data_IF_585799797254
#
_entry.id   IF_585799797254
#
_cell.length_a   1.000
_cell.length_b   1.000
_cell.length_c   1.000
_cell.angle_alpha   90.00
_cell.angle_beta   90.00
_cell.angle_gamma   90.00
#
_symmetry.space_group_name_H-M   'P 1'
#
loop_
_entity.id
_entity.type
_entity.pdbx_description
1 polymer ?
#
# COMPACT_ATOMS: atom_id res chain seq x y z
N UNK A 1 -37.62 6.51 8.96
CA UNK A 1 -37.10 5.72 10.02
C UNK A 1 -35.03 5.64 9.36
N UNK A 2 -34.40 7.20 9.76
CA UNK A 2 -32.93 6.83 9.44
C UNK A 2 -32.54 5.62 10.16
N UNK A 3 -31.69 4.84 9.64
CA UNK A 3 -30.56 4.06 9.96
C UNK A 3 -29.53 4.61 10.54
N UNK A 4 -29.34 4.61 11.64
CA UNK A 4 -27.73 5.26 12.83
C UNK A 4 -26.99 4.44 12.22
N UNK A 5 -26.10 5.41 11.19
CA UNK A 5 -25.14 5.29 10.44
C UNK A 5 -23.92 4.64 11.79
N UNK A 6 -23.87 3.43 11.81
CA UNK A 6 -22.64 2.31 13.13
C UNK A 6 -21.29 3.48 12.53
N UNK A 7 -21.08 4.33 13.70
CA UNK A 7 -20.17 5.19 13.70
C UNK A 7 -19.04 4.46 12.82
N UNK A 8 -18.26 5.07 12.19
CA UNK A 8 -16.67 4.71 11.45
C UNK A 8 -15.97 4.64 12.91
N UNK A 9 -15.37 3.43 12.61
CA UNK A 9 -14.27 2.98 13.84
C UNK A 9 -15.17 3.54 15.23
N UNK A 10 -16.07 2.99 15.36
CA UNK A 10 -16.81 2.88 16.60
C UNK A 10 -16.16 3.68 18.17
N UNK A 11 -14.93 4.42 17.83
CA UNK A 11 -14.80 4.80 19.24
C UNK A 11 -15.06 6.56 18.58
N UNK A 12 -15.29 7.19 20.12
CA UNK A 12 -15.90 8.06 20.05
C UNK A 12 -14.03 9.39 20.07
N UNK A 13 -14.34 10.38 19.01
CA UNK A 13 -13.31 11.10 18.93
C UNK A 13 -13.76 12.41 19.88
N UNK A 14 -12.86 13.08 20.52
CA UNK A 14 -13.37 14.05 21.15
C UNK A 14 -13.40 15.67 20.51
N UNK A 15 -14.88 15.88 20.61
CA UNK A 15 -14.84 17.02 19.64
C UNK A 15 -14.00 18.31 19.82
N UNK A 16 -13.15 18.31 21.24
CA UNK A 16 -12.50 19.43 21.30
C UNK A 16 -10.72 19.02 20.96
N UNK A 17 -10.54 17.66 20.23
CA UNK A 17 -9.21 17.59 19.48
C UNK A 17 -9.48 17.62 17.92
N UNK A 18 -10.52 17.44 17.14
CA UNK A 18 -10.92 18.28 15.85
C UNK A 18 -11.37 19.27 16.02
N UNK A 19 -10.89 20.64 15.37
CA UNK A 19 -11.48 21.19 14.61
C UNK A 19 -13.00 20.70 14.39
N UNK A 20 -14.49 21.18 14.75
CA UNK A 20 -15.71 20.46 14.44
C UNK A 20 -15.46 20.87 12.82
N UNK A 21 -15.44 19.89 12.19
CA UNK A 21 -15.75 19.82 10.36
C UNK A 21 -16.89 20.87 9.95
N UNK A 22 -16.06 22.00 10.22
CA UNK A 22 -16.38 23.73 9.87
C UNK A 22 -16.32 23.61 8.45
N UNK A 23 -16.50 23.06 7.92
CA UNK A 23 -17.25 23.03 6.02
C UNK A 23 -16.45 23.65 5.80
N UNK A 24 -15.50 23.17 4.88
CA UNK A 24 -15.45 23.96 3.43
C UNK A 24 -16.40 23.19 2.19
N UNK A 25 -16.66 21.98 2.84
CA UNK A 25 -17.53 21.14 2.04
C UNK A 25 -18.30 20.33 2.54
N UNK A 26 -19.31 20.10 2.32
CA UNK A 26 -20.37 18.89 3.25
C UNK A 26 -19.45 17.44 2.28
N UNK A 27 -20.22 16.26 3.10
CA UNK A 27 -19.55 14.66 2.91
C UNK A 27 -19.80 14.49 1.64
N UNK A 28 -20.76 14.89 1.09
CA UNK A 28 -21.14 14.57 -0.33
C UNK A 28 -19.78 15.16 -1.39
N UNK A 29 -19.85 16.54 -1.22
CA UNK A 29 -18.47 17.22 -1.88
C UNK A 29 -16.93 16.73 -1.47
N UNK A 30 -16.78 16.47 -0.41
CA UNK A 30 -15.42 15.72 -0.25
C UNK A 30 -15.70 14.34 -0.55
N UNK A 31 -16.54 13.64 -1.13
CA UNK A 31 -16.74 12.33 -1.31
C UNK A 31 -16.26 12.69 -3.29
N UNK A 32 -16.76 13.29 -3.14
CA UNK A 32 -16.30 14.19 -5.12
C UNK A 32 -15.05 14.64 -4.80
N UNK A 33 -14.87 15.26 -4.13
CA UNK A 33 -13.50 15.75 -4.04
C UNK A 33 -12.17 14.99 -4.07
N UNK A 34 -12.34 13.79 -2.91
CA UNK A 34 -11.18 13.04 -2.99
C UNK A 34 -11.19 12.16 -3.84
N UNK A 35 -12.61 11.25 -4.48
CA UNK A 35 -12.60 10.84 -5.72
C UNK A 35 -11.86 11.36 -6.94
N UNK A 36 -11.77 12.97 -7.40
CA UNK A 36 -11.19 13.74 -8.20
C UNK A 36 -9.56 13.71 -7.88
N UNK A 37 -9.17 13.73 -6.41
CA UNK A 37 -8.36 13.94 -6.16
C UNK A 37 -7.36 12.42 -6.17
N UNK A 38 -8.10 11.11 -6.05
CA UNK A 38 -7.52 9.57 -6.30
C UNK A 38 -7.25 9.72 -7.35
N UNK A 39 -7.78 10.10 -8.30
CA UNK A 39 -8.11 9.74 -9.74
C UNK A 39 -6.59 10.93 -10.68
N UNK A 40 -6.00 11.73 -9.97
CA UNK A 40 -5.02 12.88 -9.98
C UNK A 40 -3.94 11.76 -9.53
N UNK A 41 -3.57 11.04 -8.43
CA UNK A 41 -2.66 10.37 -8.09
C UNK A 41 -2.26 9.16 -8.85
N UNK A 42 -1.60 8.87 -10.01
CA UNK A 42 -0.65 7.47 -10.80
C UNK A 42 -1.23 6.44 -9.84
N UNK A 43 -0.85 6.21 -9.09
CA UNK A 43 -0.43 4.65 -8.39
C UNK A 43 -2.35 4.35 -8.05
N UNK A 44 -2.79 5.52 -6.89
CA UNK A 44 -4.23 5.20 -6.79
C UNK A 44 -5.59 5.09 -7.95
N UNK A 45 -5.10 5.75 -8.91
CA UNK A 45 -5.94 5.99 -10.61
C UNK A 45 -5.33 4.42 -10.94
N UNK A 46 -4.72 3.66 -10.81
CA UNK A 46 -3.58 2.52 -11.48
C UNK A 46 -4.78 1.81 -10.94
N UNK A 47 -4.62 1.42 -9.56
CA UNK A 47 -5.11 0.32 -8.41
C UNK A 47 -6.73 0.44 -8.47
N UNK A 48 -7.65 1.51 -8.95
CA UNK A 48 -8.97 1.93 -8.85
C UNK A 48 -9.14 2.28 -7.37
N UNK A 49 -9.01 2.96 -6.31
CA UNK A 49 -8.93 3.07 -5.07
C UNK A 49 -10.39 4.32 -4.95
N UNK A 50 -11.62 3.50 -4.79
CA UNK A 50 -12.84 4.35 -4.62
C UNK A 50 -12.64 4.86 -3.08
N UNK A 51 -13.59 5.93 -3.09
CA UNK A 51 -14.22 6.31 -1.48
C UNK A 51 -15.53 5.93 -1.63
N UNK A 52 -16.05 5.45 -0.37
CA UNK A 52 -17.34 4.71 -0.47
C UNK A 52 -18.20 5.44 0.33
N UNK A 53 -17.35 5.93 1.49
CA UNK A 53 -18.27 6.82 2.62
C UNK A 53 -17.62 7.82 2.96
N UNK A 54 -17.86 9.42 3.38
CA UNK A 54 -17.66 10.26 4.22
C UNK A 54 -18.41 10.78 5.19
N UNK A 55 -17.75 10.73 5.93
CA UNK A 55 -18.33 11.26 7.64
C UNK A 55 -16.93 12.31 8.43
N UNK A 56 -17.21 13.33 7.89
CA UNK A 56 -15.54 14.51 8.19
C UNK A 56 -15.18 14.07 9.57
N UNK A 57 -14.39 14.26 10.12
CA UNK A 57 -13.08 13.47 9.88
C UNK A 57 -12.99 12.40 9.65
N UNK A 58 -13.62 11.61 9.04
CA UNK A 58 -14.11 10.19 9.03
C UNK A 58 -14.20 10.12 7.87
N UNK A 59 -13.55 8.47 6.56
CA UNK A 59 -13.58 7.97 5.48
C UNK A 59 -13.75 6.43 5.83
N UNK A 60 -14.41 6.03 4.55
CA UNK A 60 -14.32 4.69 4.13
C UNK A 60 -13.89 4.84 2.60
N UNK A 61 -13.33 3.97 2.24
CA UNK A 61 -12.28 3.39 0.67
C UNK A 61 -12.15 1.90 0.94
N UNK A 62 -12.20 1.36 -0.66
CA UNK A 62 -12.15 0.48 -1.15
C UNK A 62 -10.89 0.11 -2.25
N UNK A 63 -10.51 -0.34 -1.83
CA UNK A 63 -9.54 -1.21 -3.06
C UNK A 63 -9.90 -2.26 -3.74
N UNK A 64 -10.75 -2.37 -4.69
CA UNK A 64 -11.13 -3.56 -5.40
C UNK A 64 -9.52 -4.89 -6.00
N UNK A 65 -10.48 -5.76 -5.67
CA UNK A 65 -9.20 -6.83 -6.03
C UNK A 65 -8.93 -6.78 -7.61
N UNK A 66 -7.80 -7.15 -7.82
CA UNK A 66 -7.08 -7.59 -8.79
C UNK A 66 -5.37 -8.11 -8.57
N UNK A 67 -5.50 -8.45 -9.99
CA UNK A 67 -4.09 -9.98 -9.87
C UNK A 67 -2.64 -9.16 -9.41
N UNK A 68 -2.88 -7.86 -9.67
CA UNK A 68 -1.72 -6.90 -9.46
C UNK A 68 -1.22 -7.22 -8.07
N UNK A 69 -2.16 -7.31 -7.33
CA UNK A 69 -2.08 -6.92 -5.39
C UNK A 69 -1.46 -8.22 -4.70
N UNK A 70 -1.46 -9.15 -5.58
CA UNK A 70 -0.62 -10.56 -4.74
C UNK A 70 0.68 -10.41 -4.42
N UNK A 71 1.03 -10.89 -3.48
CA UNK A 71 2.44 -11.12 -2.96
C UNK A 71 2.58 -12.19 -2.64
N UNK A 72 1.98 -13.32 -2.55
CA UNK A 72 2.39 -14.43 -2.71
C UNK A 72 1.51 -15.22 -3.52
N UNK A 73 1.56 -15.97 -4.91
CA UNK A 73 1.00 -16.46 -6.12
C UNK A 73 0.79 -18.16 -5.29
N UNK A 74 1.27 -18.54 -4.50
CA UNK A 74 1.31 -19.79 -4.24
C UNK A 74 0.58 -19.91 -3.12
N UNK A 75 0.24 -19.23 -1.97
CA UNK A 75 -0.55 -19.19 -1.12
C UNK A 75 -1.68 -18.14 -1.16
N UNK A 76 -1.75 -17.58 -2.65
CA UNK A 76 -2.49 -16.75 -3.08
C UNK A 76 -3.09 -15.79 -2.24
N UNK A 77 -2.24 -14.59 -1.63
CA UNK A 77 -1.92 -13.83 -0.40
C UNK A 77 -1.86 -12.55 -0.98
N UNK A 78 -2.66 -11.29 -0.33
CA UNK A 78 -2.98 -9.78 -1.16
C UNK A 78 -1.24 -9.55 -0.87
N UNK A 79 -0.50 -8.81 -1.35
CA UNK A 79 0.78 -8.50 -1.04
C UNK A 79 0.83 -7.39 0.36
N UNK A 80 1.98 -7.43 1.47
CA UNK A 80 1.95 -6.61 2.67
C UNK A 80 1.81 -5.70 2.13
N UNK A 81 2.79 -4.74 1.54
CA UNK A 81 3.03 -3.01 1.38
C UNK A 81 1.58 -2.86 0.29
N UNK A 82 0.79 -3.76 -0.20
CA UNK A 82 -0.67 -3.12 -0.60
C UNK A 82 -1.34 -2.59 0.77
N UNK A 83 -1.20 -3.36 1.43
CA UNK A 83 -2.01 -2.77 3.05
C UNK A 83 -1.44 -1.86 3.45
N UNK A 84 0.01 -1.65 3.34
CA UNK A 84 0.75 -0.50 4.03
C UNK A 84 0.54 0.97 3.22
N UNK A 85 0.35 1.07 1.79
CA UNK A 85 -0.04 1.72 0.97
C UNK A 85 -1.24 1.99 0.62
N UNK A 86 -2.28 1.12 1.29
CA UNK A 86 -3.60 2.17 1.10
C UNK A 86 -3.86 2.34 2.51
N UNK A 87 -3.16 2.21 3.85
CA UNK A 87 -3.31 2.79 4.97
C UNK A 87 -3.08 4.18 4.77
N UNK A 88 -1.43 4.14 4.33
CA UNK A 88 -1.11 5.90 3.88
C UNK A 88 -2.58 6.79 3.30
N UNK A 89 -3.11 6.14 2.08
CA UNK A 89 -4.13 6.55 1.27
C UNK A 89 -4.96 6.99 1.72
N UNK A 90 -5.51 6.25 3.18
CA UNK A 90 -6.63 6.14 3.44
C UNK A 90 -6.54 7.55 4.73
N UNK A 91 -5.31 7.58 6.03
CA UNK A 91 -4.86 8.48 6.62
C UNK A 91 -4.48 9.74 6.06
N UNK A 92 -4.02 10.16 4.74
CA UNK A 92 -3.76 10.89 3.81
C UNK A 92 -5.02 11.25 3.74
N UNK A 93 -5.80 10.92 2.99
CA UNK A 93 -7.22 11.37 2.65
C UNK A 93 -8.47 12.01 3.76
N UNK A 94 -7.68 11.43 4.82
CA UNK A 94 -9.06 11.59 6.17
C UNK A 94 -8.43 13.27 6.44
N UNK A 95 -7.31 13.26 6.61
CA UNK A 95 -6.39 14.55 6.54
C UNK A 95 -6.92 15.66 5.86
N UNK A 96 -7.35 15.22 4.52
CA UNK A 96 -8.28 16.38 3.67
C UNK A 96 -9.37 17.07 4.72
N UNK A 97 -10.22 16.05 4.93
CA UNK A 97 -11.80 16.46 5.74
C UNK A 97 -10.94 17.26 6.85
N UNK A 98 -10.44 16.45 7.64
CA UNK A 98 -10.54 17.23 8.96
C UNK A 98 -9.77 18.54 9.52
N UNK A 99 -9.43 19.07 8.09
CA UNK A 99 -8.87 20.79 7.82
C UNK A 99 -9.57 21.66 7.89
N UNK A 100 -9.48 22.61 8.15
CA UNK A 100 -10.36 23.70 7.91
C UNK A 100 -10.01 24.29 6.36
N UNK A 101 -8.88 24.37 5.95
CA UNK A 101 -8.49 24.20 4.67
C UNK A 101 -7.99 23.52 3.86
N UNK A 102 -8.04 23.47 2.55
CA UNK A 102 -7.30 22.11 2.03
C UNK A 102 -5.92 22.93 1.86
N UNK A 103 -4.70 21.87 2.63
CA UNK A 103 -3.41 22.15 2.48
C UNK A 103 -2.85 20.82 2.17
N UNK A 104 -1.65 20.80 1.77
CA UNK A 104 -0.89 19.50 1.69
C UNK A 104 0.07 19.20 2.64
N UNK A 105 -0.42 17.88 3.12
CA UNK A 105 0.15 17.29 4.50
C UNK A 105 0.64 16.34 4.47
N UNK A 106 2.07 15.94 3.85
CA UNK A 106 3.25 15.09 3.58
C UNK A 106 2.77 14.08 4.78
N UNK A 107 2.81 12.83 5.18
CA UNK A 107 3.48 11.78 6.23
C UNK A 107 4.44 11.81 6.67
N UNK A 108 4.64 12.12 7.84
CA UNK A 108 5.78 12.05 8.53
C UNK A 108 6.33 10.85 8.99
N UNK A 109 5.26 9.74 9.38
CA UNK A 109 5.68 8.57 10.06
C UNK A 109 4.18 7.58 9.97
N UNK A 110 4.41 6.59 9.73
CA UNK A 110 3.44 5.72 9.68
C UNK A 110 3.87 4.41 10.03
N UNK A 111 3.05 4.17 10.91
CA UNK A 111 3.09 2.10 11.56
C UNK A 111 1.57 1.62 11.27
N UNK A 112 1.87 0.12 11.04
CA UNK A 112 1.09 -0.93 10.88
C UNK A 112 1.34 -2.12 11.44
N UNK A 113 0.28 -2.03 12.31
CA UNK A 113 0.45 -3.67 12.76
C UNK A 113 -0.63 -4.15 12.15
N UNK A 114 0.17 -5.78 11.67
CA UNK A 114 -0.53 -6.47 10.93
C UNK A 114 -1.15 -7.76 11.69
N UNK A 115 -2.34 -8.24 11.57
CA UNK A 115 -2.72 -9.09 12.17
C UNK A 115 -3.23 -10.53 11.67
N UNK A 116 -3.66 -10.34 10.35
CA UNK A 116 -4.24 -11.25 9.50
C UNK A 116 -3.29 -10.55 7.65
N UNK A 117 -2.77 -12.05 6.91
CA UNK A 117 -3.04 -11.72 5.68
C UNK A 117 -4.29 -11.36 5.09
N UNK A 118 -4.11 -10.49 3.86
CA UNK A 118 -5.12 -10.64 2.86
C UNK A 118 -5.38 -11.92 2.17
N UNK A 119 -6.40 -12.00 1.34
CA UNK A 119 -6.28 -13.15 0.31
C UNK A 119 -6.82 -12.64 -0.97
N UNK A 120 -6.61 -13.53 -2.39
CA UNK A 120 -7.24 -12.82 -3.16
C UNK A 120 -8.25 -12.71 -3.66
N UNK A 121 -8.98 -12.06 -5.01
CA UNK A 121 -10.16 -12.13 -5.15
C UNK A 121 -11.39 -11.57 -4.33
N UNK A 122 -10.90 -10.91 -3.25
CA UNK A 122 -12.04 -9.97 -2.31
C UNK A 122 -11.11 -8.70 -2.24
N UNK A 123 -12.15 -7.40 -2.46
CA UNK A 123 -11.54 -6.26 -2.31
C UNK A 123 -10.76 -6.05 -1.06
N UNK A 124 -10.40 -5.15 -0.72
CA UNK A 124 -9.99 -4.44 0.52
C UNK A 124 -10.93 -3.18 0.82
N UNK A 125 -11.52 -3.43 2.15
CA UNK A 125 -11.78 -2.33 2.56
C UNK A 125 -11.35 -1.54 3.38
N UNK A 126 -11.24 -0.15 3.62
CA UNK A 126 -10.33 0.48 4.83
C UNK A 126 -11.10 1.89 5.34
N UNK A 127 -11.15 1.85 6.79
CA UNK A 127 -11.69 3.31 7.03
C UNK A 127 -10.34 3.86 7.55
N UNK A 128 -10.54 5.44 8.03
CA UNK A 128 -9.34 6.13 8.34
C UNK A 128 -10.73 7.23 9.27
N UNK A 129 -9.61 8.14 10.12
CA UNK A 129 -10.09 9.22 10.86
C UNK A 129 -8.83 10.09 11.25
N UNK A 130 -9.31 11.32 11.15
CA UNK A 130 -8.57 12.26 11.96
C UNK A 130 -8.88 12.09 13.49
N UNK A 131 -7.51 11.89 14.53
CA UNK A 131 -7.75 11.45 15.57
C UNK A 131 -7.74 13.34 16.40
N UNK A 132 -6.74 14.23 15.91
CA UNK A 132 -6.19 15.26 16.39
C UNK A 132 -5.68 16.15 15.42
N UNK A 133 -6.07 17.47 15.39
CA UNK A 133 -5.49 18.12 14.54
C UNK A 133 -4.63 19.55 15.15
N UNK A 134 -3.34 19.63 15.09
CA UNK A 134 -2.60 20.42 15.83
C UNK A 134 -2.10 22.19 14.79
N UNK A 135 -1.34 22.81 15.15
CA UNK A 135 -1.21 24.16 14.27
C UNK A 135 -0.23 23.20 13.40
N UNK A 136 0.64 22.27 14.15
CA UNK A 136 1.99 21.54 12.79
C UNK A 136 1.36 20.19 12.46
N UNK A 137 0.99 19.59 12.85
CA UNK A 137 0.29 18.53 13.01
C UNK A 137 -0.88 17.57 13.03
N UNK A 138 -1.24 16.63 12.17
CA UNK A 138 -2.39 15.75 12.00
C UNK A 138 -2.14 14.25 12.56
N UNK A 139 -3.05 14.25 13.49
CA UNK A 139 -2.97 12.56 14.11
C UNK A 139 -3.80 11.45 13.57
N UNK A 140 -4.17 10.48 12.90
CA UNK A 140 -4.84 9.73 12.03
C UNK A 140 -4.59 8.40 12.29
N UNK A 141 -5.55 7.75 12.80
CA UNK A 141 -5.63 6.18 12.96
C UNK A 141 -6.35 5.32 11.36
N UNK A 142 -6.24 4.22 10.79
CA UNK A 142 -6.61 3.41 9.81
C UNK A 142 -6.69 2.02 10.39
N UNK A 143 -7.89 1.37 9.89
CA UNK A 143 -7.96 -0.10 10.11
C UNK A 143 -8.79 -0.83 8.38
N UNK A 144 -7.97 -1.45 8.08
CA UNK A 144 -8.40 -2.55 7.10
C UNK A 144 -8.72 -3.98 6.82
N UNK A 145 -9.57 -4.29 6.28
CA UNK A 145 -10.63 -5.55 6.05
C UNK A 145 -10.84 -6.06 4.66
N UNK A 146 -11.26 -7.19 4.69
CA UNK A 146 -11.76 -7.87 3.34
C UNK A 146 -13.38 -8.03 3.76
N UNK A 147 -13.67 -8.82 5.23
CA UNK A 147 -14.75 -9.17 5.56
C UNK A 147 -14.99 -8.19 6.86
N UNK A 148 -16.40 -8.37 7.23
CA UNK A 148 -16.72 -6.95 8.41
C UNK A 148 -16.26 -7.73 9.79
N UNK A 149 -15.63 -7.51 10.90
CA UNK A 149 -15.12 -8.19 11.52
C UNK A 149 -13.77 -8.67 12.38
N UNK A 150 -12.90 -8.89 10.51
CA UNK A 150 -11.80 -9.33 10.27
C UNK A 150 -10.93 -8.86 9.81
N UNK A 151 -10.57 -7.64 10.53
CA UNK A 151 -9.36 -6.46 10.68
C UNK A 151 -7.82 -7.23 10.03
N UNK A 152 -7.40 -6.59 9.38
CA UNK A 152 -5.77 -7.26 8.65
C UNK A 152 -5.26 -6.45 9.59
N UNK A 153 -5.17 -5.45 8.76
CA UNK A 153 -4.35 -4.22 9.87
C UNK A 153 -4.89 -3.25 10.26
N UNK A 154 -4.34 -2.68 11.62
CA UNK A 154 -4.16 -1.26 12.08
C UNK A 154 -3.16 -0.37 11.86
N UNK A 155 -2.93 0.59 11.67
CA UNK A 155 -2.45 1.89 11.13
C UNK A 155 -2.87 3.14 12.22
N UNK A 156 -1.16 3.73 12.58
CA UNK A 156 -1.67 5.24 12.79
C UNK A 156 -0.58 5.71 12.14
N UNK A 157 -1.01 6.95 11.46
CA UNK A 157 -0.42 7.88 10.34
C UNK A 157 -0.57 9.62 11.17
N UNK A 158 0.79 9.82 11.10
CA UNK A 158 1.32 11.54 11.58
C UNK A 158 1.80 12.32 10.20
N UNK A 159 1.09 12.93 9.95
CA UNK A 159 0.76 14.20 8.96
C UNK A 159 1.79 15.47 9.28
N UNK A 160 2.59 16.29 8.64
CA UNK A 160 3.22 17.72 8.93
C UNK A 160 2.19 18.51 7.86
N UNK A 161 1.95 19.39 8.83
CA UNK A 161 0.70 20.76 7.90
C UNK A 161 1.80 21.66 7.77
N UNK A 162 1.52 21.33 6.40
CA UNK A 162 2.59 22.44 6.03
C UNK A 162 2.17 24.25 5.96
N UNK A 163 0.97 24.23 6.03
CA UNK A 163 0.27 25.56 5.95
C UNK A 163 -0.23 26.22 4.60
N UNK A 164 -1.26 26.99 4.64
CA UNK A 164 -1.50 27.04 2.99
C UNK A 164 -0.59 28.05 2.25
N UNK A 165 0.60 28.86 3.05
CA UNK A 165 1.87 29.71 2.25
C UNK A 165 2.68 28.65 1.60
N UNK A 166 2.80 27.19 2.16
CA UNK A 166 3.58 26.13 1.65
C UNK A 166 2.93 25.12 0.70
N UNK A 167 1.32 25.36 0.45
CA UNK A 167 0.68 24.29 -0.23
C UNK A 167 1.13 24.79 -1.83
N UNK A 168 1.02 24.11 -2.63
CA UNK A 168 1.57 24.49 -3.87
C UNK A 168 0.62 25.14 -4.61
N UNK A 169 0.16 25.95 -5.45
CA UNK A 169 -0.69 27.29 -6.16
C UNK A 169 -1.46 26.22 -6.91
N UNK A 170 -2.76 26.07 -6.86
CA UNK A 170 -3.71 24.91 -8.16
C UNK A 170 -4.10 24.09 -7.06
N UNK A 171 -3.37 23.71 -5.73
CA UNK A 171 -4.00 22.39 -5.03
C UNK A 171 -5.20 22.64 -4.78
N UNK A 172 -5.51 23.68 -3.68
CA UNK A 172 -7.32 24.36 -3.36
C UNK A 172 -7.88 23.99 -4.10
N UNK A 173 -7.81 25.05 -5.93
CA UNK A 173 -8.51 25.04 -6.51
C UNK A 173 -9.19 24.25 -7.26
N UNK A 174 -7.63 22.91 -7.67
CA UNK A 174 -8.11 21.17 -8.06
C UNK A 174 -9.34 20.83 -7.43
N UNK A 175 -8.63 20.67 -5.86
CA UNK A 175 -9.51 19.66 -4.92
C UNK A 175 -11.13 20.43 -5.18
N UNK A 176 -11.35 21.83 -4.93
CA UNK A 176 -12.44 22.16 -4.85
C UNK A 176 -12.79 22.01 -6.09
N UNK A 177 -12.58 22.50 -7.35
CA UNK A 177 -13.37 22.28 -8.78
C UNK A 177 -13.62 20.75 -8.87
N UNK A 178 -12.96 19.43 -8.43
CA UNK A 178 -13.56 18.17 -8.42
C UNK A 178 -14.08 18.19 -7.43
N UNK A 179 -14.79 18.52 -6.25
CA UNK A 179 -16.03 18.84 -5.31
C UNK A 179 -17.19 19.80 -6.44
N UNK A 180 -16.91 20.52 -7.00
CA UNK A 180 -18.28 20.99 -7.73
C UNK A 180 -18.22 20.26 -8.94
N UNK A 181 -17.84 19.19 -9.32
CA UNK A 181 -18.03 18.53 -11.06
C UNK A 181 -18.96 17.93 -10.42
N UNK A 182 -20.19 17.76 -11.89
CA UNK A 182 -21.28 17.51 -11.35
C UNK A 182 -21.13 15.45 -11.88
N UNK A 183 -22.04 14.91 -11.04
CA UNK A 183 -21.57 13.23 -10.88
C UNK A 183 -22.24 12.74 -12.74
N UNK A 184 -20.99 12.06 -12.93
CA UNK A 184 -21.09 11.84 -14.50
C UNK A 184 -21.96 10.70 -14.87
N UNK A 185 -22.81 10.28 -13.35
CA UNK A 185 -23.87 9.20 -13.37
C UNK A 185 -25.09 9.88 -13.25
N UNK A 186 -25.30 11.03 -13.14
CA UNK A 186 -26.78 11.89 -13.08
C UNK A 186 -27.32 12.19 -14.28
N UNK A 187 -28.27 11.40 -14.73
CA UNK A 187 -29.34 11.52 -15.72
C UNK A 187 -29.37 12.98 -16.41
N UNK A 188 -28.84 13.34 -17.45
CA UNK A 188 -29.16 14.51 -17.66
C UNK A 188 -30.46 14.83 -18.26
N UNK A 189 -31.07 15.75 -17.63
CA UNK A 189 -32.81 15.80 -17.72
C UNK A 189 -32.80 16.58 -19.27
N UNK A 190 -32.48 16.37 -20.10
CA UNK A 190 -32.85 17.10 -21.31
C UNK A 190 -34.01 15.98 -22.20
N UNK A 191 -35.31 15.81 -21.90
CA UNK A 191 -36.79 15.81 -22.38
C UNK A 191 -36.64 16.11 -23.85
N UNK A 192 -35.95 15.36 -24.87
CA UNK A 192 -36.74 15.51 -25.97
C UNK A 192 -36.43 14.31 -27.03
N UNK A 193 -37.63 13.19 -27.37
CA UNK A 193 -38.11 12.34 -28.18
C UNK A 193 -37.18 10.98 -28.10
N UNK A 194 -38.63 10.19 -28.47
CA UNK A 194 -38.58 8.64 -28.53
C UNK A 194 -38.05 7.72 -30.02
N UNK A 195 -37.03 7.77 -30.05
CA UNK A 195 -37.14 6.82 -31.33
C UNK A 195 -36.41 5.10 -31.16
N UNK A 196 -37.19 4.32 -30.70
CA UNK A 196 -37.06 3.18 -31.45
C UNK A 196 -36.57 1.87 -31.38
N UNK A 197 -36.80 0.62 -30.62
CA UNK A 197 -36.24 -1.10 -31.25
C UNK A 197 -35.21 -1.08 -30.63
N UNK A 198 -35.65 -2.35 -30.19
CA UNK A 198 -34.85 -3.64 -29.37
C UNK A 198 -33.99 -3.97 -29.70
N UNK A 199 -33.05 -4.52 -28.33
CA UNK A 199 -32.09 -5.58 -28.40
C UNK A 199 -32.05 -6.24 -27.20
N UNK A 200 -32.05 -7.51 -27.12
CA UNK A 200 -32.19 -8.87 -26.72
C UNK A 200 -31.44 -8.83 -25.41
N UNK A 201 -31.85 -8.59 -23.91
CA UNK A 201 -30.90 -8.99 -23.18
C UNK A 201 -30.38 -10.46 -22.66
N UNK A 202 -29.32 -10.96 -23.05
CA UNK A 202 -28.59 -12.25 -22.82
C UNK A 202 -28.72 -11.57 -21.51
N UNK A 203 -29.10 -12.88 -20.39
CA UNK A 203 -28.66 -13.41 -19.15
C UNK A 203 -27.45 -14.51 -19.08
N UNK A 204 -26.17 -14.02 -18.45
CA UNK A 204 -25.55 -15.25 -17.95
C UNK A 204 -26.34 -16.30 -17.34
N UNK A 205 -26.58 -17.74 -17.99
CA UNK A 205 -26.60 -19.21 -17.44
C UNK A 205 -26.16 -19.04 -15.79
N UNK A 206 -26.15 -19.68 -14.81
CA UNK A 206 -26.03 -19.78 -14.03
C UNK A 206 -25.34 -21.30 -14.18
N UNK A 207 -23.70 -21.21 -13.71
CA UNK A 207 -23.33 -22.97 -13.34
C UNK A 207 -22.36 -22.76 -12.44
N UNK A 208 -23.03 -23.42 -11.58
CA UNK A 208 -22.63 -23.91 -10.40
C UNK A 208 -21.52 -25.31 -10.30
N UNK A 209 -20.38 -24.79 -10.19
CA UNK A 209 -19.58 -26.11 -9.95
C UNK A 209 -18.81 -25.89 -8.81
N UNK A 210 -19.33 -26.79 -7.70
CA UNK A 210 -17.96 -26.98 -6.82
C UNK A 210 -16.64 -27.78 -7.57
N UNK A 211 -15.85 -27.05 -7.33
CA UNK A 211 -14.74 -27.91 -8.16
C UNK A 211 -13.58 -27.80 -6.61
N UNK A 212 -13.74 -28.49 -6.07
CA UNK A 212 -12.17 -28.67 -5.22
C UNK A 212 -11.36 -28.47 -6.16
N UNK A 213 -10.06 -27.61 -6.29
CA UNK A 213 -9.22 -27.81 -6.88
C UNK A 213 -8.19 -28.37 -6.54
N UNK A 214 -7.09 -30.00 -7.14
CA UNK A 214 -6.61 -30.44 -6.38
C UNK A 214 -5.23 -29.63 -5.89
N UNK A 215 -4.64 -30.10 -4.48
CA UNK A 215 -3.94 -29.46 -3.96
C UNK A 215 -2.40 -29.50 -4.44
N UNK A 216 -2.24 -30.26 -5.33
CA UNK A 216 -0.93 -30.58 -6.26
C UNK A 216 -0.92 -29.84 -7.55
N UNK A 217 -1.65 -29.16 -7.76
CA UNK A 217 -0.79 -28.39 -9.17
C UNK A 217 -0.01 -28.12 -9.11
N UNK A 218 0.85 -28.37 -9.74
CA UNK A 218 2.32 -27.65 -10.17
C UNK A 218 2.17 -26.34 -11.24
N UNK A 219 2.33 -24.92 -10.46
CA UNK A 219 1.89 -24.08 -11.00
C UNK A 219 2.39 -24.12 -12.23
N UNK A 220 1.79 -23.71 -13.48
CA UNK A 220 2.14 -24.01 -15.06
C UNK A 220 2.86 -22.68 -15.64
N UNK A 221 3.20 -21.64 -14.64
CA UNK A 221 4.26 -20.75 -15.12
C UNK A 221 5.28 -20.73 -14.38
N UNK A 222 6.01 -22.05 -13.64
CA UNK A 222 7.12 -22.20 -13.42
C UNK A 222 7.77 -21.25 -12.15
N UNK A 223 6.91 -20.24 -11.89
CA UNK A 223 7.54 -18.99 -10.85
C UNK A 223 8.03 -19.68 -9.28
N UNK A 224 9.52 -19.44 -8.91
CA UNK A 224 9.88 -19.31 -7.66
C UNK A 224 9.12 -19.39 -6.73
N UNK A 225 8.66 -20.12 -5.73
CA UNK A 225 7.62 -19.79 -4.69
C UNK A 225 8.98 -19.27 -3.45
N UNK A 226 8.20 -18.77 -2.41
CA UNK A 226 9.19 -18.43 -1.40
C UNK A 226 10.17 -19.76 -0.76
N UNK A 227 8.92 -20.77 -0.36
CA UNK A 227 9.09 -22.63 0.10
C UNK A 227 10.37 -22.76 -0.75
N UNK A 228 10.37 -23.00 -2.19
CA UNK A 228 11.24 -23.12 -3.22
C UNK A 228 12.68 -22.35 -2.74
N UNK A 229 12.39 -21.18 -2.81
CA UNK A 229 13.91 -20.51 -2.57
C UNK A 229 14.65 -20.79 -1.12
N UNK A 230 13.64 -20.52 0.03
CA UNK A 230 14.24 -21.62 1.01
C UNK A 230 14.75 -22.78 1.20
N UNK A 231 14.22 -24.08 0.69
CA UNK A 231 14.59 -25.27 0.61
C UNK A 231 15.58 -25.30 -0.30
N UNK A 232 16.01 -24.67 -1.49
CA UNK A 232 17.01 -24.68 -2.75
C UNK A 232 18.60 -23.88 -2.41
N UNK A 233 19.32 -23.98 -3.35
CA UNK A 233 20.34 -23.77 -3.18
C UNK A 233 20.82 -21.63 -2.85
N UNK A 234 19.45 -20.86 -3.36
CA UNK A 234 19.42 -19.58 -2.96
C UNK A 234 20.54 -18.70 -3.55
N UNK A 235 20.82 -18.89 -4.87
CA UNK A 235 21.66 -17.75 -5.46
C UNK A 235 20.79 -16.40 -5.99
N UNK A 236 22.03 -15.55 -6.31
CA UNK A 236 20.98 -14.22 -6.88
C UNK A 236 20.37 -14.72 -7.75
N UNK A 237 20.42 -15.52 -8.75
CA UNK A 237 19.56 -16.00 -9.64
C UNK A 237 17.90 -16.00 -9.42
N UNK A 238 18.38 -17.15 -8.21
CA UNK A 238 16.89 -17.37 -7.43
C UNK A 238 16.44 -16.32 -6.70
N UNK A 239 16.63 -15.46 -5.75
CA UNK A 239 16.52 -14.50 -5.37
C UNK A 239 15.57 -13.36 -6.83
N UNK A 240 16.25 -12.98 -7.48
CA UNK A 240 15.69 -12.26 -8.77
C UNK A 240 14.49 -12.88 -9.09
N UNK A 241 14.64 -14.22 -9.61
CA UNK A 241 13.30 -15.22 -10.19
C UNK A 241 12.16 -14.60 -9.38
N UNK A 242 12.31 -15.00 -7.75
CA UNK A 242 11.82 -14.93 -6.58
C UNK A 242 10.91 -13.34 -6.84
N UNK A 243 11.70 -12.32 -6.41
CA UNK A 243 11.30 -11.03 -6.85
C UNK A 243 10.32 -11.00 -8.13
N UNK A 244 10.83 -11.54 -9.17
CA UNK A 244 9.76 -11.31 -10.51
C UNK A 244 8.95 -12.07 -10.70
N UNK A 245 8.35 -12.77 -9.67
CA UNK A 245 7.28 -13.83 -9.09
C UNK A 245 6.13 -13.11 -8.59
N UNK A 246 6.94 -11.64 -7.93
CA UNK A 246 5.76 -10.90 -7.05
C UNK A 246 5.37 -10.01 -7.74
N UNK A 247 4.04 -10.03 -8.52
CA UNK A 247 3.19 -8.78 -8.91
C UNK A 247 3.21 -7.63 -8.54
N UNK A 248 2.87 -7.44 -7.13
CA UNK A 248 3.02 -6.28 -7.25
C UNK A 248 4.14 -5.29 -6.83
N UNK A 249 5.43 -6.19 -6.15
CA UNK A 249 6.94 -5.92 -6.56
C UNK A 249 7.26 -4.95 -7.97
N UNK A 250 6.53 -6.16 -8.74
CA UNK A 250 6.85 -5.84 -10.13
C UNK A 250 6.00 -4.75 -10.74
N UNK A 251 5.13 -4.29 -10.31
CA UNK A 251 4.09 -3.33 -10.55
C UNK A 251 5.01 -1.74 -10.46
N UNK A 252 5.55 -2.01 -8.99
CA UNK A 252 6.07 -0.70 -8.11
C UNK A 252 7.68 -0.43 -9.15
N UNK A 253 8.00 -1.64 -9.66
CA UNK A 253 9.36 -1.60 -10.17
C UNK A 253 10.38 -1.45 -9.16
N UNK A 254 10.23 -2.67 -8.04
CA UNK A 254 11.37 -3.07 -7.14
C UNK A 254 12.36 -4.16 -7.98
N UNK A 255 13.70 -3.91 -7.78
CA UNK A 255 15.11 -4.93 -8.30
C UNK A 255 15.70 -5.03 -7.56
N UNK A 256 16.64 -5.81 -7.89
CA UNK A 256 17.67 -6.26 -7.33
C UNK A 256 19.16 -5.25 -7.78
N UNK A 257 20.05 -4.90 -7.00
CA UNK A 257 20.98 -4.30 -7.53
C UNK A 257 22.07 -5.26 -7.97
N UNK A 258 22.73 -4.32 -8.97
CA UNK A 258 23.94 -5.39 -9.14
C UNK A 258 25.02 -5.36 -7.67
N UNK A 259 25.25 -6.36 -7.70
CA UNK A 259 26.78 -7.03 -6.79
C UNK A 259 27.70 -5.97 -7.08
N UNK A 260 28.26 -5.23 -5.92
CA UNK A 260 29.76 -4.37 -6.23
C UNK A 260 30.35 -4.79 -7.50
N UNK A 261 30.59 -4.00 -8.46
CA UNK A 261 31.35 -4.66 -10.12
C UNK A 261 30.70 -5.15 -10.89
N UNK A 262 29.53 -5.64 -10.67
CA UNK A 262 29.22 -6.24 -11.86
C UNK A 262 27.68 -5.47 -12.54
N UNK A 263 27.63 -5.64 -13.52
CA UNK A 263 26.72 -4.48 -14.47
C UNK A 263 25.26 -4.91 -13.97
N UNK A 264 24.44 -4.26 -13.73
CA UNK A 264 22.60 -5.05 -14.02
C UNK A 264 22.10 -5.59 -14.92
N UNK A 265 22.62 -6.81 -14.41
CA UNK A 265 21.96 -7.53 -15.75
C UNK A 265 22.00 -9.31 -15.92
N UNK A 266 23.09 -9.57 -14.51
CA UNK A 266 23.98 -10.84 -14.83
C UNK A 266 23.18 -11.05 -13.71
N UNK A 267 22.44 -12.09 -13.73
CA UNK A 267 21.92 -12.73 -12.73
C UNK A 267 22.94 -14.09 -12.34
N UNK A 268 23.97 -14.05 -11.36
CA UNK A 268 24.67 -15.20 -11.28
C UNK A 268 24.81 -16.22 -10.58
N UNK A 269 24.65 -17.07 -10.66
CA UNK A 269 24.61 -19.15 -9.98
C UNK A 269 25.19 -18.92 -8.88
N UNK A 270 26.24 -18.22 -8.40
CA UNK A 270 26.78 -17.96 -7.04
C UNK A 270 26.02 -18.30 -5.89
N UNK A 271 26.33 -18.70 -4.97
CA UNK A 271 25.36 -18.81 -3.54
C UNK A 271 25.58 -17.49 -3.03
N UNK A 272 24.76 -16.63 -2.49
CA UNK A 272 24.71 -15.87 -1.57
C UNK A 272 24.83 -15.80 -0.38
N UNK A 273 25.56 -15.52 0.04
CA UNK A 273 26.40 -15.75 1.70
C UNK A 273 25.23 -14.90 2.55
N UNK A 274 24.78 -15.17 4.02
CA UNK A 274 24.20 -14.59 4.88
C UNK A 274 24.74 -13.24 5.16
N UNK A 275 25.86 -12.93 5.18
CA UNK A 275 26.91 -11.71 5.84
C UNK A 275 27.09 -10.83 4.25
N UNK A 276 26.49 -11.42 2.93
CA UNK A 276 26.73 -10.64 1.93
C UNK A 276 25.57 -9.09 1.95
N UNK A 277 26.42 -8.14 2.04
CA UNK A 277 25.14 -6.80 1.90
C UNK A 277 24.65 -6.74 0.43
N UNK A 278 23.16 -7.14 0.33
CA UNK A 278 22.40 -6.66 -0.84
C UNK A 278 21.95 -5.54 -1.04
N UNK A 279 21.55 -4.71 -1.79
CA UNK A 279 20.67 -3.44 -2.23
C UNK A 279 19.46 -3.57 -3.25
N UNK A 280 18.52 -3.02 -2.98
CA UNK A 280 17.65 -3.36 -3.54
C UNK A 280 17.36 -1.56 -4.72
N UNK A 281 16.73 -1.85 -5.30
CA UNK A 281 16.11 -0.25 -5.91
C UNK A 281 14.99 -0.56 -6.63
N UNK A 282 14.42 0.46 -6.51
CA UNK A 282 13.12 1.21 -7.14
C UNK A 282 13.13 1.91 -8.40
N UNK A 283 12.40 1.34 -9.13
CA UNK A 283 12.87 2.28 -10.71
C UNK A 283 12.02 3.86 -10.61
N UNK A 284 12.39 4.76 -10.67
CA UNK A 284 11.37 5.60 -11.41
C UNK A 284 10.83 5.42 -12.52
N UNK A 285 9.56 5.53 -11.82
CA UNK A 285 8.36 5.54 -12.23
C UNK A 285 6.94 6.47 -12.09
N UNK A 286 6.97 6.84 -13.60
CA UNK A 286 5.34 7.75 -13.39
C UNK A 286 4.33 7.35 -12.28
N UNK A 287 3.91 6.07 -12.33
CA UNK A 287 2.83 5.65 -12.08
C UNK A 287 3.14 5.21 -10.28
N UNK A 288 4.19 5.22 -10.31
CA UNK A 288 4.69 5.33 -8.31
C UNK A 288 4.60 7.04 -7.73
N UNK A 289 4.39 7.86 -8.54
CA UNK A 289 4.02 9.56 -8.00
C UNK A 289 2.82 9.32 -7.22
N UNK A 290 3.11 9.97 -6.17
CA UNK A 290 1.64 10.23 -4.81
C UNK A 290 1.47 11.63 -5.20
N UNK A 291 2.28 12.54 -5.54
CA UNK A 291 1.78 13.82 -5.92
C UNK A 291 1.72 14.73 -6.89
N UNK A 292 1.16 14.95 -8.05
CA UNK A 292 2.05 15.18 -9.21
C UNK A 292 2.52 16.33 -9.09
N UNK A 293 1.29 17.63 -8.33
CA UNK A 293 1.80 18.74 -8.09
C UNK A 293 3.43 18.57 -7.31
N UNK A 294 4.03 18.23 -6.49
CA UNK A 294 5.37 17.24 -5.85
C UNK A 294 5.57 16.14 -6.63
N UNK A 295 6.79 16.17 -7.23
CA UNK A 295 6.65 15.03 -8.08
C UNK A 295 7.24 14.12 -7.33
N UNK A 296 7.25 14.09 -6.52
CA UNK A 296 7.56 12.61 -5.32
C UNK A 296 7.27 11.14 -5.02
N UNK A 297 7.74 10.43 -4.59
CA UNK A 297 6.95 8.63 -4.75
C UNK A 297 6.43 8.73 -3.65
N UNK A 298 5.04 8.18 -3.79
CA UNK A 298 4.09 8.13 -2.76
C UNK A 298 4.57 7.20 -1.84
N UNK A 299 4.39 7.65 -0.48
CA UNK A 299 4.68 6.90 0.58
C UNK A 299 4.64 5.41 1.04
N UNK A 300 2.76 5.34 0.57
CA UNK A 300 3.11 3.73 1.00
C UNK A 300 3.83 3.33 0.18
N UNK A 301 4.20 3.42 -1.27
CA UNK A 301 4.74 2.65 -2.48
C UNK A 301 6.06 2.68 -2.01
N UNK A 302 6.59 3.42 -1.40
CA UNK A 302 8.12 3.53 -0.81
C UNK A 302 8.02 2.42 -0.01
N UNK A 303 7.51 2.66 1.12
CA UNK A 303 6.80 1.68 2.00
C UNK A 303 6.86 0.51 1.65
N UNK A 304 6.27 -0.11 0.73
CA UNK A 304 6.16 -1.20 0.39
C UNK A 304 7.17 -1.83 -0.49
N UNK A 305 7.73 -0.98 -1.26
CA UNK A 305 9.29 -1.65 -1.79
C UNK A 305 10.15 -1.86 -0.41
N UNK A 306 9.96 -0.84 0.15
CA UNK A 306 11.34 -1.18 1.72
C UNK A 306 10.47 -2.74 2.46
N UNK A 307 9.59 -2.82 2.67
CA UNK A 307 8.51 -3.68 2.96
C UNK A 307 9.42 -5.42 2.50
N UNK A 308 9.25 -5.16 1.29
CA UNK A 308 9.37 -6.20 -0.11
C UNK A 308 10.44 -6.38 0.37
N UNK A 309 11.79 -5.76 0.18
CA UNK A 309 13.10 -5.72 0.61
C UNK A 309 13.62 -6.21 1.56
N UNK A 310 13.10 -6.08 2.89
CA UNK A 310 13.21 -6.71 4.34
C UNK A 310 12.77 -8.19 4.01
N UNK A 311 11.49 -8.61 3.60
CA UNK A 311 10.97 -10.06 3.62
C UNK A 311 12.14 -10.64 2.83
N UNK A 312 12.66 -10.05 1.60
CA UNK A 312 13.40 -10.76 1.06
C UNK A 312 15.18 -10.97 1.56
N UNK A 313 15.50 -10.07 2.22
CA UNK A 313 16.33 -10.25 3.21
C UNK A 313 16.16 -11.51 4.02
N UNK A 314 15.05 -11.51 4.98
CA UNK A 314 14.91 -12.53 5.78
C UNK A 314 15.15 -13.83 4.93
N UNK A 315 14.01 -14.02 3.87
CA UNK A 315 14.11 -15.17 3.16
C UNK A 315 15.76 -15.59 3.23
N UNK A 316 16.49 -15.04 2.17
CA UNK A 316 17.63 -15.29 2.52
C UNK A 316 18.59 -15.63 3.13
N UNK A 317 18.54 -15.48 4.59
CA UNK A 317 19.04 -15.10 5.66
C UNK A 317 18.75 -16.86 6.48
N UNK A 318 17.36 -16.75 6.50
CA UNK A 318 16.80 -18.13 7.23
C UNK A 318 16.95 -19.00 6.59
N UNK A 319 16.94 -20.40 7.58
CA UNK A 319 17.13 -22.01 7.17
C UNK A 319 18.12 -22.87 6.98
N UNK A 320 19.94 -21.48 6.86
CA UNK A 320 20.84 -21.73 6.82
C UNK A 320 21.63 -22.35 7.90
N UNK A 321 22.37 -23.70 7.86
CA UNK A 321 23.44 -24.45 8.77
C UNK A 321 22.70 -25.29 9.31
N UNK A 322 22.00 -26.18 8.82
CA UNK A 322 20.85 -27.23 9.57
C UNK A 322 19.86 -26.76 9.75
N UNK A 323 19.68 -25.65 10.03
CA UNK A 323 18.07 -24.98 11.03
C UNK A 323 17.27 -25.33 9.90
N UNK A 324 16.13 -25.58 10.66
CA UNK A 324 14.70 -25.76 10.05
C UNK A 324 14.36 -24.50 9.14
N UNK A 325 13.54 -24.57 7.69
CA UNK A 325 13.79 -23.66 6.88
C UNK A 325 12.06 -23.07 7.76
N UNK A 326 12.01 -21.52 7.43
CA UNK A 326 10.82 -20.68 7.89
C UNK A 326 10.56 -19.81 6.83
N UNK A 327 9.49 -19.63 6.85
CA UNK A 327 9.11 -18.03 5.86
C UNK A 327 8.60 -16.70 7.13
N UNK A 328 9.57 -15.45 6.92
CA UNK A 328 8.73 -14.67 7.57
C UNK A 328 7.73 -14.14 7.16
N UNK A 329 6.92 -13.59 8.33
CA UNK A 329 5.69 -13.49 8.41
C UNK A 329 5.90 -11.55 9.61
N UNK A 330 5.56 -10.70 8.77
CA UNK A 330 5.52 -9.35 9.11
C UNK A 330 4.47 -9.19 9.94
N UNK A 331 5.11 -8.47 11.40
CA UNK A 331 3.46 -8.32 12.40
C UNK A 331 3.83 -7.20 12.90
N UNK A 332 4.65 -6.07 12.20
CA UNK A 332 4.66 -4.79 12.80
C UNK A 332 5.52 -4.16 11.40
N UNK A 333 5.31 -3.03 11.32
CA UNK A 333 6.21 -2.01 10.38
C UNK A 333 5.97 -0.62 10.33
N UNK A 334 7.11 0.25 10.73
CA UNK A 334 7.18 1.54 11.33
C UNK A 334 8.16 2.52 10.33
N UNK A 335 7.74 3.35 9.87
CA UNK A 335 8.31 4.31 8.88
C UNK A 335 8.82 5.27 8.84
N UNK A 336 9.84 5.93 9.10
CA UNK A 336 9.80 7.63 8.88
C UNK A 336 10.13 8.29 7.71
N UNK A 337 9.66 9.05 7.69
CA UNK A 337 9.66 9.97 5.97
C UNK A 337 10.63 11.15 6.26
N UNK A 338 12.10 11.08 6.36
CA UNK A 338 13.27 12.18 6.41
C UNK A 338 13.20 13.17 5.29
N UNK A 339 13.09 12.96 4.26
CA UNK A 339 12.88 13.81 2.98
C UNK A 339 12.00 13.31 1.60
N UNK A 340 12.26 14.49 0.61
CA UNK A 340 11.08 14.08 -0.38
C UNK A 340 11.85 13.25 -1.23
N UNK A 341 11.27 11.65 -1.24
CA UNK A 341 11.65 11.09 -2.75
C UNK A 341 11.42 11.79 -3.57
N UNK A 342 11.92 11.70 -4.53
CA UNK A 342 11.40 11.94 -6.36
C UNK A 342 11.16 11.39 -6.90
N UNK A 343 10.13 11.33 -7.36
CA UNK A 343 9.40 10.54 -8.41
C UNK A 343 10.00 10.19 -9.54
N UNK A 344 11.23 10.77 -10.22
CA UNK A 344 12.29 11.00 -10.89
C UNK A 344 13.44 10.63 -11.30
N UNK A 345 13.61 9.70 -10.00
CA UNK A 345 15.16 9.15 -9.77
C UNK A 345 14.89 7.79 -8.71
N UNK A 346 15.72 6.86 -9.30
CA UNK A 346 15.97 5.77 -8.98
C UNK A 346 16.05 5.77 -7.36
N UNK A 347 15.38 4.89 -6.64
CA UNK A 347 15.67 5.30 -4.96
C UNK A 347 16.11 3.67 -4.73
N UNK A 348 17.24 3.84 -4.26
CA UNK A 348 17.96 2.32 -3.36
C UNK A 348 17.61 2.06 -2.06
N UNK A 349 17.45 1.01 -1.68
CA UNK A 349 17.15 0.53 -0.67
C UNK A 349 18.00 -0.30 -0.21
N UNK A 350 18.49 -0.62 1.03
CA UNK A 350 19.56 -1.63 2.02
C UNK A 350 18.68 -1.65 3.19
N UNK A 351 19.44 -2.89 3.44
CA UNK A 351 18.55 -3.21 4.73
C UNK A 351 19.74 -4.23 5.70
N UNK A 352 19.57 -3.98 7.08
CA UNK A 352 19.99 -4.46 7.85
C UNK A 352 19.31 -4.91 8.86
N UNK A 353 19.41 -6.58 9.34
CA UNK A 353 19.32 -7.28 10.10
C UNK A 353 19.74 -7.08 11.39
N UNK A 354 18.96 -6.04 11.88
CA UNK A 354 19.51 -6.17 13.29
C UNK A 354 19.80 -7.07 14.63
N UNK A 355 18.84 -8.42 14.43
CA UNK A 355 18.53 -9.39 15.09
C UNK A 355 17.99 -10.78 14.58
N UNK A 356 19.06 -11.55 14.48
CA UNK A 356 18.12 -12.74 14.01
C UNK A 356 17.70 -13.81 15.01
N UNK A 357 17.08 -13.93 15.58
CA UNK A 357 16.55 -15.03 16.26
C UNK A 357 15.94 -16.26 15.65
N UNK A 358 15.61 -16.96 16.61
CA UNK A 358 15.00 -18.92 16.23
C UNK A 358 13.75 -18.73 16.03
N UNK A 359 12.60 -17.17 16.65
CA UNK A 359 11.10 -17.40 16.01
C UNK A 359 11.36 -15.92 15.34
N UNK A 360 12.29 -15.05 15.83
CA UNK A 360 11.96 -13.27 15.44
C UNK A 360 13.17 -12.85 14.79
N UNK A 361 12.93 -11.99 13.97
CA UNK A 361 13.95 -11.26 13.18
C UNK A 361 13.58 -9.33 13.03
N UNK A 362 14.55 -8.74 13.30
CA UNK A 362 14.38 -7.36 13.39
C UNK A 362 15.19 -6.93 12.01
N UNK A 363 14.60 -6.29 11.24
CA UNK A 363 15.21 -5.74 10.08
C UNK A 363 14.92 -4.00 10.59
N UNK A 364 16.28 -3.05 9.89
CA UNK A 364 16.38 -1.64 9.68
C UNK A 364 16.33 -1.97 7.83
N UNK A 365 15.73 -1.08 7.70
CA UNK A 365 15.63 -0.85 5.85
C UNK A 365 15.95 1.08 5.78
N UNK A 366 16.86 1.48 5.35
CA UNK A 366 16.96 2.50 4.94
C UNK A 366 16.89 2.73 3.62
N UNK A 367 15.71 3.67 2.90
CA UNK A 367 15.63 3.97 1.30
C UNK A 367 16.12 5.55 1.43
N UNK A 368 17.19 5.47 0.15
CA UNK A 368 18.13 6.93 -0.40
C UNK A 368 17.97 7.07 -1.83
N UNK A 369 18.17 7.77 -2.40
CA UNK A 369 18.68 8.74 -3.70
C UNK A 369 19.82 8.80 -3.86
N UNK A 370 20.14 9.67 -3.15
CA UNK A 370 21.82 10.59 -4.01
C UNK A 370 22.57 10.49 -2.89
N UNK A 371 23.00 9.75 -1.63
CA UNK A 371 23.77 9.48 -0.92
C UNK A 371 23.13 8.52 0.66
N UNK A 372 23.24 7.48 0.63
CA UNK A 372 23.32 6.55 1.96
C UNK A 372 23.41 7.31 3.30
N UNK A 373 23.97 8.45 3.32
CA UNK A 373 24.32 9.13 4.41
C UNK A 373 22.81 10.35 4.37
N UNK A 374 22.32 10.49 3.80
CA UNK A 374 21.19 10.68 3.56
C UNK A 374 19.94 10.68 2.92
N UNK A 375 19.26 9.37 3.88
CA UNK A 375 18.19 8.78 3.63
C UNK A 375 16.95 9.79 3.58
N UNK A 376 15.69 9.30 2.19
CA UNK A 376 14.92 9.85 2.50
C UNK A 376 13.80 9.25 3.19
N UNK A 377 14.03 7.65 3.21
CA UNK A 377 13.10 7.13 4.44
C UNK A 377 14.10 5.79 5.65
N UNK A 378 13.42 5.89 6.30
CA UNK A 378 14.00 4.71 7.23
C UNK A 378 12.90 3.84 7.62
N UNK A 379 12.83 2.56 8.03
CA UNK A 379 11.97 1.71 8.78
C UNK A 379 12.69 0.82 9.41
N UNK A 380 11.62 0.39 10.53
CA UNK A 380 11.67 -0.70 11.38
C UNK A 380 10.81 -2.09 11.25
N UNK A 381 10.83 -2.92 11.14
CA UNK A 381 10.38 -4.50 10.56
C UNK A 381 10.43 -5.38 11.41
N UNK A 382 9.15 -6.24 12.34
CA UNK A 382 9.26 -7.57 12.99
C UNK A 382 8.73 -8.34 12.65
N UNK A 383 9.86 -9.58 11.92
CA UNK A 383 9.43 -10.87 11.54
C UNK A 383 9.24 -11.61 12.33
N UNK A 384 7.55 -12.33 12.52
CA UNK A 384 8.00 -14.19 12.93
C UNK A 384 7.83 -14.68 12.28
N UNK A 385 8.71 -15.88 12.44
CA UNK A 385 9.45 -17.59 11.47
C UNK A 385 8.59 -18.51 11.23
N UNK A 386 7.73 -18.38 10.80
CA UNK A 386 6.40 -19.50 11.05
C UNK A 386 7.42 -21.01 10.38
N UNK A 387 7.29 -21.72 10.75
CA UNK A 387 7.58 -23.30 9.98
C UNK A 387 7.10 -23.61 9.20
N UNK A 388 8.11 -24.07 7.68
CA UNK A 388 7.43 -24.63 6.53
C UNK A 388 6.66 -26.01 6.88
N UNK A 389 6.59 -27.02 7.75
CA UNK A 389 5.83 -28.01 8.48
C UNK A 389 4.33 -27.45 8.87
N UNK A 390 3.86 -26.36 8.96
CA UNK A 390 2.75 -25.88 9.42
C UNK A 390 1.40 -25.69 8.85
N UNK A 391 0.12 -26.63 8.56
CA UNK A 391 -0.68 -26.42 7.67
C UNK A 391 -1.29 -25.13 7.27
#
# INVERSE_FOLDING_TARGET
MHAVSQSLLGLAVNPADVPAAGGVLDDASWARALTGFLSFIPHTARLNVRVEEVAAPAIRMQLPWQPALIGDPHRRLVHGGVLTMFADTLCGSAVLTGLSAPEVCPTLDLRLDHYRPGVEGLALVGEARVLRVTESMVFTEAQIWQQPGKILCRAIGNFVRLGERNTPSGFAEALLAAANAQDPTSPSTDESEPLGQSAQAAQPAGEKTDAQAPRNAQDPRGLLSARRFVEGQRTHADLAALLASLPYAQAIGLGLCAIDGQQAGAASDAELHPEQALSYSMAAMPDNVGNPMLPAVHGGVLAAAMETAATLEVLRRHGRGGREARLPKLIDFSIDYLATARGDQVTRIDCEVMREGRRMTNVRVSAWQKSREQPVASARMHFVLESLASP
#
